data_IF_456986524675
#
_entry.id   IF_456986524675
#
_cell.length_a   1.000
_cell.length_b   1.000
_cell.length_c   1.000
_cell.angle_alpha   90.00
_cell.angle_beta   90.00
_cell.angle_gamma   90.00
#
_symmetry.space_group_name_H-M   'P 1'
#
loop_
_entity.id
_entity.type
_entity.pdbx_description
1 polymer ?
#
# COMPACT_ATOMS: atom_id res chain seq x y z
N UNK A 1 -22.23 9.42 5.46
CA UNK A 1 -21.79 8.43 6.60
C UNK A 1 -21.96 6.62 7.31
N UNK A 2 -22.61 5.37 6.33
CA UNK A 2 -23.05 4.71 6.35
C UNK A 2 -22.41 3.97 4.48
N UNK A 3 -22.62 4.58 4.05
CA UNK A 3 -22.31 4.25 2.40
C UNK A 3 -21.12 4.87 2.25
N UNK A 4 -20.13 5.73 3.15
CA UNK A 4 -19.32 6.14 2.91
C UNK A 4 -17.80 4.87 3.03
N UNK A 5 -18.65 4.12 4.38
CA UNK A 5 -17.51 2.71 4.58
C UNK A 5 -17.89 1.90 3.96
N UNK A 6 -18.82 1.57 3.25
CA UNK A 6 -19.08 0.60 2.06
C UNK A 6 -18.20 0.56 1.01
N UNK A 7 -18.52 2.05 0.70
CA UNK A 7 -17.91 2.55 -0.53
C UNK A 7 -16.97 4.04 -0.71
N UNK A 8 -15.63 3.58 0.02
CA UNK A 8 -14.79 4.53 0.29
C UNK A 8 -14.53 5.47 -1.00
N UNK A 9 -13.38 6.57 -0.94
CA UNK A 9 -13.16 7.22 -2.13
C UNK A 9 -11.99 6.21 -2.59
N UNK A 10 -12.22 6.65 -4.31
CA UNK A 10 -10.87 5.14 -4.65
C UNK A 10 -9.85 6.40 -4.79
N UNK A 11 -8.70 5.98 -4.41
CA UNK A 11 -7.59 6.72 -5.40
C UNK A 11 -7.23 7.40 -6.47
N UNK A 12 -6.26 7.89 -6.71
CA UNK A 12 -6.86 8.56 -7.85
C UNK A 12 -5.96 7.59 -9.33
N UNK A 13 -4.43 6.90 -8.82
CA UNK A 13 -4.26 6.26 -9.48
C UNK A 13 -5.08 4.76 -10.03
N UNK A 14 -5.94 4.58 -8.66
CA UNK A 14 -6.89 3.18 -8.97
C UNK A 14 -7.60 3.50 -9.79
N UNK A 15 -8.12 4.60 -10.84
CA UNK A 15 -9.71 4.88 -11.54
C UNK A 15 -8.59 4.21 -13.10
N UNK A 16 -7.56 3.88 -13.49
CA UNK A 16 -7.59 3.66 -14.59
C UNK A 16 -7.52 2.13 -14.48
N UNK A 17 -6.98 1.53 -12.75
CA UNK A 17 -6.77 -0.06 -12.81
C UNK A 17 -8.44 -0.48 -13.28
N UNK A 18 -9.35 0.26 -12.61
CA UNK A 18 -10.77 0.27 -12.38
C UNK A 18 -11.62 0.07 -13.68
N UNK A 19 -11.46 0.85 -14.62
CA UNK A 19 -11.66 1.62 -15.77
C UNK A 19 -11.14 0.25 -16.94
N UNK A 20 -10.11 -0.40 -16.61
CA UNK A 20 -9.25 -1.35 -17.32
C UNK A 20 -10.31 -2.96 -17.16
N UNK A 21 -10.06 -2.98 -15.16
CA UNK A 21 -11.05 -4.68 -15.61
C UNK A 21 -12.27 -4.02 -15.31
N UNK A 22 -13.13 -3.22 -15.69
CA UNK A 22 -14.35 -3.34 -16.48
C UNK A 22 -14.60 -3.36 -17.37
N UNK A 23 -14.07 -2.85 -18.71
CA UNK A 23 -13.76 -3.33 -19.81
C UNK A 23 -13.37 -4.49 -20.13
N UNK A 24 -12.44 -5.27 -19.16
CA UNK A 24 -12.17 -6.68 -19.41
C UNK A 24 -13.33 -7.24 -18.96
N UNK A 25 -14.33 -6.55 -17.98
CA UNK A 25 -15.84 -7.58 -17.93
C UNK A 25 -16.40 -7.35 -18.35
N UNK A 26 -17.10 -6.50 -19.29
CA UNK A 26 -17.67 -6.60 -20.43
C UNK A 26 -16.95 -7.17 -21.90
N UNK A 27 -15.74 -7.36 -21.86
CA UNK A 27 -15.60 -8.06 -23.07
C UNK A 27 -15.53 -9.83 -22.54
N UNK A 28 -15.07 -9.89 -21.16
CA UNK A 28 -15.08 -11.24 -21.38
C UNK A 28 -16.86 -12.04 -20.99
N UNK A 29 -17.65 -11.01 -20.20
CA UNK A 29 -19.12 -11.13 -20.55
C UNK A 29 -19.74 -11.47 -21.71
N UNK A 30 -19.37 -11.02 -22.67
CA UNK A 30 -19.53 -11.54 -23.93
C UNK A 30 -19.56 -12.52 -24.59
N UNK A 31 -18.40 -13.35 -24.00
CA UNK A 31 -17.61 -14.65 -24.31
C UNK A 31 -18.36 -15.47 -23.77
N UNK A 32 -18.75 -15.45 -22.38
CA UNK A 32 -18.95 -16.26 -21.32
C UNK A 32 -19.29 -15.50 -20.25
N UNK A 33 -21.08 -15.92 -19.36
CA UNK A 33 -21.62 -15.54 -18.32
C UNK A 33 -20.39 -15.89 -16.66
N UNK A 34 -19.68 -17.20 -17.03
CA UNK A 34 -18.82 -17.82 -16.10
C UNK A 34 -17.58 -16.64 -15.95
N UNK A 35 -17.21 -16.54 -16.95
CA UNK A 35 -16.09 -15.59 -17.12
C UNK A 35 -16.63 -13.94 -16.40
N UNK A 36 -17.43 -13.16 -17.16
CA UNK A 36 -18.23 -12.26 -16.68
C UNK A 36 -18.13 -12.35 -15.12
N UNK A 37 -18.40 -13.10 -14.51
CA UNK A 37 -18.82 -13.28 -13.18
C UNK A 37 -17.65 -13.05 -12.59
N UNK A 38 -16.86 -14.07 -13.10
CA UNK A 38 -15.73 -13.65 -12.16
C UNK A 38 -14.74 -12.67 -12.57
N UNK A 39 -15.13 -12.34 -13.43
CA UNK A 39 -14.21 -10.49 -13.48
C UNK A 39 -15.11 -9.45 -12.54
N UNK A 40 -16.31 -9.76 -12.38
CA UNK A 40 -16.92 -8.96 -11.73
C UNK A 40 -16.35 -9.01 -10.36
N UNK A 41 -16.11 -9.96 -9.88
CA UNK A 41 -15.42 -9.98 -8.43
C UNK A 41 -14.33 -9.75 -8.53
N UNK A 42 -13.30 -9.60 -9.59
CA UNK A 42 -11.72 -8.98 -9.53
C UNK A 42 -11.99 -7.77 -10.10
N UNK A 43 -12.97 -6.80 -10.65
CA UNK A 43 -13.05 -5.64 -10.74
C UNK A 43 -13.83 -4.86 -9.04
N UNK A 44 -14.45 -5.89 -8.39
CA UNK A 44 -14.94 -5.31 -7.38
C UNK A 44 -13.65 -5.44 -5.97
N UNK A 45 -13.02 -6.02 -6.58
CA UNK A 45 -11.36 -6.44 -6.21
C UNK A 45 -10.55 -5.29 -5.79
N UNK A 46 -10.28 -4.98 -7.21
CA UNK A 46 -9.46 -3.94 -7.70
C UNK A 46 -9.94 -2.56 -7.19
N UNK A 47 -11.46 -2.21 -6.91
CA UNK A 47 -11.64 -1.19 -6.85
C UNK A 47 -11.47 -1.17 -5.00
N UNK A 48 -11.87 -2.39 -4.01
CA UNK A 48 -11.30 -2.35 -2.73
C UNK A 48 -10.01 -1.77 -2.54
N UNK A 49 -9.01 -2.96 -3.58
CA UNK A 49 -7.75 -2.23 -3.49
C UNK A 49 -7.10 -0.93 -3.47
N UNK A 50 -7.86 -0.20 -4.18
CA UNK A 50 -7.15 0.81 -4.33
C UNK A 50 -8.14 2.08 -3.55
N UNK A 51 -8.77 1.65 -2.40
CA UNK A 51 -9.74 2.50 -1.45
C UNK A 51 -8.56 3.02 -0.71
N UNK A 52 -9.21 5.01 -0.66
CA UNK A 52 -9.00 5.77 0.21
C UNK A 52 -9.75 6.06 1.15
N UNK A 53 -10.20 5.39 2.15
CA UNK A 53 -10.80 5.74 3.21
C UNK A 53 -10.58 6.75 4.21
N UNK A 54 -11.55 7.83 4.22
CA UNK A 54 -11.04 8.93 5.18
C UNK A 54 -10.68 8.29 6.87
N UNK A 55 -9.61 8.48 7.49
CA UNK A 55 -8.92 8.28 8.61
C UNK A 55 -8.82 9.21 9.70
N UNK A 56 -9.43 8.60 10.43
CA UNK A 56 -9.19 9.80 11.66
C UNK A 56 -7.51 9.87 12.01
N UNK A 57 -7.25 11.39 11.88
CA UNK A 57 -5.68 11.69 12.42
C UNK A 57 -5.65 12.14 14.26
N UNK A 58 -4.95 11.24 14.82
CA UNK A 58 -4.65 11.69 16.30
C UNK A 58 -3.70 13.13 16.05
N UNK A 59 -4.03 14.15 16.47
CA UNK A 59 -3.53 15.43 16.47
C UNK A 59 -2.55 15.92 17.55
N UNK A 60 -1.78 14.95 17.61
CA UNK A 60 -1.13 14.75 18.88
C UNK A 60 0.52 14.73 18.26
N UNK A 61 1.53 16.02 17.96
CA UNK A 61 3.18 15.34 17.89
C UNK A 61 3.91 14.28 18.20
N UNK A 62 3.20 13.67 19.61
CA UNK A 62 4.28 12.77 20.52
C UNK A 62 4.09 11.65 19.62
N UNK A 63 2.87 11.63 18.80
CA UNK A 63 2.48 10.16 17.93
C UNK A 63 3.02 10.17 16.72
N UNK A 64 3.92 8.73 16.16
CA UNK A 64 3.44 8.31 14.64
C UNK A 64 2.74 7.68 14.22
N UNK A 65 1.42 7.77 13.50
CA UNK A 65 0.84 7.12 13.03
C UNK A 65 1.02 6.04 12.35
N UNK A 66 0.40 5.15 12.16
CA UNK A 66 0.87 3.88 10.82
C UNK A 66 0.77 4.46 9.32
N UNK A 67 1.73 4.57 8.82
CA UNK A 67 1.37 4.73 7.42
C UNK A 67 0.81 3.65 7.17
N UNK A 68 0.38 2.41 6.81
CA UNK A 68 -0.23 1.55 6.70
C UNK A 68 -0.96 0.94 7.24
N UNK A 69 -2.40 0.31 6.23
CA UNK A 69 -2.97 -0.72 7.08
C UNK A 69 -2.49 -2.12 6.98
N UNK A 70 -2.39 -3.18 7.82
CA UNK A 70 -2.16 -4.37 7.72
C UNK A 70 -1.52 -4.69 9.23
N UNK A 71 -0.89 -5.54 9.27
CA UNK A 71 -0.13 -6.37 10.35
C UNK A 71 0.98 -6.02 10.68
N UNK A 72 1.29 -5.78 12.13
CA UNK A 72 3.02 -5.55 12.65
C UNK A 72 3.49 -6.79 12.47
N UNK A 73 4.77 -7.05 12.02
CA UNK A 73 5.78 -7.98 11.42
C UNK A 73 6.59 -8.47 12.22
N UNK A 74 7.31 -7.33 13.10
CA UNK A 74 8.86 -6.97 13.69
C UNK A 74 8.54 -5.50 13.93
N UNK A 75 9.31 -5.48 15.35
CA UNK A 75 9.71 -4.43 16.14
C UNK A 75 11.09 -4.57 16.34
N UNK A 76 12.03 -3.65 15.87
CA UNK A 76 13.48 -3.98 16.46
C UNK A 76 14.08 -2.77 16.07
N UNK A 77 15.70 -3.27 16.79
CA UNK A 77 16.72 -2.03 16.76
C UNK A 77 17.40 -2.56 15.82
N UNK A 78 17.17 -1.59 14.02
CA UNK A 78 18.14 -1.86 13.11
C UNK A 78 19.01 -0.38 12.92
N UNK A 79 20.56 -0.94 12.15
CA UNK A 79 20.87 0.51 11.33
C UNK A 79 20.24 0.69 10.70
N UNK A 80 20.30 2.46 10.53
CA UNK A 80 19.49 3.40 9.26
C UNK A 80 20.12 3.26 7.82
N UNK A 81 18.86 3.12 6.70
CA UNK A 81 19.51 2.98 5.04
C UNK A 81 20.38 3.39 5.06
N UNK A 82 21.92 2.51 4.89
CA UNK A 82 22.93 2.99 3.77
C UNK A 82 22.17 4.16 2.62
N UNK A 83 21.49 4.07 1.74
CA UNK A 83 20.98 4.42 0.78
C UNK A 83 20.97 6.06 1.16
N UNK A 84 20.26 6.25 2.57
CA UNK A 84 19.76 7.42 2.81
C UNK A 84 21.07 8.35 3.77
N UNK A 85 22.41 7.70 3.76
CA UNK A 85 23.52 7.63 4.88
C UNK A 85 23.52 7.93 6.18
N UNK A 86 22.37 7.16 6.79
CA UNK A 86 21.73 6.87 8.02
C UNK A 86 22.59 5.56 8.46
N UNK A 87 23.27 4.73 7.98
CA UNK A 87 23.83 3.62 8.40
C UNK A 87 24.72 3.25 9.63
N UNK A 88 25.15 5.15 10.48
CA UNK A 88 25.94 5.34 11.36
C UNK A 88 24.84 5.54 12.47
N UNK A 89 23.17 5.68 12.20
CA UNK A 89 22.64 6.06 13.39
C UNK A 89 21.43 4.62 14.09
N UNK A 90 21.29 4.14 14.76
CA UNK A 90 20.00 3.25 14.99
C UNK A 90 18.82 4.00 15.35
N UNK A 91 17.95 3.10 14.85
CA UNK A 91 16.14 3.37 14.50
C UNK A 91 15.36 1.91 14.73
N UNK A 92 14.82 2.18 15.39
CA UNK A 92 13.49 1.03 15.81
C UNK A 92 12.57 1.46 14.54
N UNK A 93 12.90 0.17 13.75
CA UNK A 93 11.97 -0.59 12.47
C UNK A 93 10.68 -0.77 13.07
N UNK A 94 9.70 -0.46 12.70
CA UNK A 94 7.89 -1.30 12.55
C UNK A 94 7.72 -1.89 10.98
N UNK A 95 7.83 -3.20 11.11
CA UNK A 95 7.66 -3.38 9.77
C UNK A 95 6.28 -3.68 9.75
N UNK A 96 5.43 -3.28 8.77
CA UNK A 96 4.07 -3.44 8.41
C UNK A 96 3.60 -4.89 7.38
N UNK A 97 3.08 -5.44 7.58
CA UNK A 97 3.10 -6.81 6.29
C UNK A 97 1.36 -6.37 5.96
N UNK A 98 1.28 -5.76 4.66
CA UNK A 98 -0.01 -5.84 4.08
C UNK A 98 -0.49 -6.85 2.75
N UNK A 99 -1.37 -7.33 3.31
CA UNK A 99 -2.38 -8.47 2.33
C UNK A 99 -2.99 -8.13 1.74
N UNK A 100 -3.32 -8.74 0.27
CA UNK A 100 -3.92 -8.16 -0.95
C UNK A 100 -5.60 -7.83 -0.66
N UNK A 101 -6.25 -7.80 0.29
CA UNK A 101 -7.86 -6.98 0.60
C UNK A 101 -7.17 -6.20 1.48
N UNK A 102 -6.03 -5.48 2.19
CA UNK A 102 -5.91 -4.38 2.56
C UNK A 102 -5.56 -3.48 2.13
N UNK A 103 -5.96 -2.05 2.71
CA UNK A 103 -5.99 -0.94 1.75
C UNK A 103 -3.92 -0.44 1.02
N UNK A 104 -4.24 -0.56 0.43
CA UNK A 104 -2.53 -0.10 -0.07
C UNK A 104 -2.53 1.15 -0.72
N UNK A 105 -3.04 1.63 0.08
CA UNK A 105 -2.63 3.27 -0.07
C UNK A 105 -2.11 3.81 1.04
N UNK A 106 -0.82 3.76 0.91
CA UNK A 106 0.33 4.59 2.72
C UNK A 106 0.21 5.79 2.50
N UNK A 107 0.60 6.56 3.58
CA UNK A 107 0.53 7.30 4.06
C UNK A 107 1.15 7.89 4.99
N UNK A 108 1.82 9.62 4.86
CA UNK A 108 2.27 10.09 5.95
C UNK A 108 2.58 9.57 7.30
N UNK A 109 3.17 8.82 8.42
CA UNK A 109 3.65 8.71 9.87
C UNK A 109 2.91 9.80 10.47
N UNK A 110 3.41 11.13 9.97
CA UNK A 110 3.69 12.39 11.23
C UNK A 110 3.79 13.66 9.12
N UNK A 111 3.15 14.68 10.19
CA UNK A 111 3.50 16.23 9.37
C UNK A 111 4.84 16.34 9.37
N UNK A 112 5.49 16.79 8.06
CA UNK A 112 6.93 16.52 7.66
C UNK A 112 7.06 17.53 6.74
N UNK A 113 8.45 17.40 6.13
CA UNK A 113 9.04 18.00 4.66
C UNK A 113 9.86 16.76 4.29
N UNK A 114 9.42 16.47 3.37
CA UNK A 114 10.05 15.02 2.55
C UNK A 114 11.60 15.96 2.33
N UNK A 115 12.49 15.38 3.07
CA UNK A 115 14.26 15.72 2.79
C UNK A 115 14.87 15.19 1.56
N UNK A 116 14.56 13.99 1.38
CA UNK A 116 15.31 12.78 0.52
C UNK A 116 13.86 12.11 0.04
N UNK A 117 14.65 11.22 -0.93
CA UNK A 117 13.69 10.07 -1.76
C UNK A 117 15.01 9.28 -2.48
N UNK A 118 15.04 8.36 -2.32
CA UNK A 118 15.52 7.22 -3.06
C UNK A 118 14.71 5.80 -3.44
N UNK A 119 15.10 5.71 -4.81
CA UNK A 119 14.49 4.57 -5.38
C UNK A 119 15.36 3.61 -5.28
N UNK A 120 15.27 2.34 -5.28
CA UNK A 120 15.74 1.10 -5.67
C UNK A 120 15.33 0.50 -6.36
N UNK A 121 15.86 0.30 -7.37
CA UNK A 121 15.06 -0.57 -8.48
C UNK A 121 15.37 -2.33 -7.85
N UNK A 122 14.75 -3.30 -7.98
CA UNK A 122 14.49 -4.73 -7.83
C UNK A 122 13.23 -5.80 -8.38
N UNK A 123 13.40 -6.96 -7.39
CA UNK A 123 12.73 -7.60 -8.16
C UNK A 123 11.39 -7.80 -7.33
N UNK A 124 9.90 -8.40 -7.62
CA UNK A 124 8.65 -8.86 -7.55
C UNK A 124 8.99 -9.44 -6.73
N UNK A 125 9.42 -10.11 -6.06
CA UNK A 125 9.36 -11.37 -5.20
C UNK A 125 7.91 -11.47 -3.91
N UNK A 126 7.33 -12.37 -3.80
CA UNK A 126 6.47 -12.30 -2.94
C UNK A 126 6.65 -12.05 -1.71
N UNK A 127 6.18 -10.95 -1.07
CA UNK A 127 6.30 -10.50 -0.01
C UNK A 127 6.59 -11.30 1.73
N UNK A 128 5.75 -12.21 1.61
CA UNK A 128 5.61 -13.10 2.76
C UNK A 128 7.42 -14.17 2.81
N UNK A 129 8.03 -13.75 1.92
CA UNK A 129 9.47 -14.70 1.36
C UNK A 129 10.67 -13.72 2.13
N UNK A 130 11.39 -14.15 3.00
CA UNK A 130 12.38 -13.61 4.18
C UNK A 130 13.23 -12.75 3.08
N UNK A 131 13.49 -12.97 1.91
CA UNK A 131 14.99 -12.21 0.90
C UNK A 131 14.01 -11.47 0.27
N UNK A 132 12.78 -11.34 0.45
CA UNK A 132 12.05 -9.83 -0.26
C UNK A 132 12.37 -8.77 0.48
N UNK A 133 12.43 -8.79 1.22
CA UNK A 133 13.28 -7.82 1.91
C UNK A 133 14.47 -7.09 1.45
N UNK A 134 14.94 -7.93 0.88
CA UNK A 134 16.60 -7.28 0.42
C UNK A 134 16.53 -7.34 -1.18
N UNK A 135 16.20 -8.17 -1.61
CA UNK A 135 15.80 -8.07 -3.28
C UNK A 135 14.68 -7.54 -3.87
N UNK A 136 13.39 -7.11 -3.45
CA UNK A 136 12.22 -6.33 -3.76
C UNK A 136 13.03 -4.92 -4.43
N UNK A 137 11.98 -4.62 -5.15
CA UNK A 137 12.13 -2.90 -5.17
C UNK A 137 11.70 -2.15 -4.19
N UNK A 138 12.30 -0.90 -3.68
CA UNK A 138 12.07 0.08 -3.11
C UNK A 138 11.92 1.34 -3.10
N UNK A 139 10.91 2.04 -2.44
CA UNK A 139 11.47 3.18 -2.19
C UNK A 139 11.64 3.83 -0.72
N UNK A 140 12.45 5.03 -0.57
CA UNK A 140 12.84 5.46 1.02
C UNK A 140 12.27 6.48 0.41
N UNK A 141 11.96 7.22 2.00
CA UNK A 141 11.31 8.58 2.34
C UNK A 141 11.78 9.49 3.16
N UNK A 142 12.78 10.06 3.65
CA UNK A 142 13.18 10.65 4.65
C UNK A 142 12.66 11.81 5.19
N UNK A 143 11.95 12.16 5.99
CA UNK A 143 10.69 13.23 6.53
C UNK A 143 11.28 13.27 7.57
#
# INVERSE_FOLDING_TARGET
>A
MMLDKIFPKLHQEGYKFLVISGILTLILWSISDFLGFIFILITIWVYYFFRDPERQIIDDETYLVSPADGRITAIQEVNGPAELALDNKKFTRVSIFMNIFDCHVNRSPSSGQIQDIFYKPGKFLNASLDKASEENERNYFKI
#
